data_IF_824578210942
#
_entry.id   IF_824578210942
#
_cell.length_a   1.000
_cell.length_b   1.000
_cell.length_c   1.000
_cell.angle_alpha   90.00
_cell.angle_beta   90.00
_cell.angle_gamma   90.00
#
_symmetry.space_group_name_H-M   'P 1'
#
loop_
_entity.id
_entity.type
_entity.pdbx_description
1 polymer ?
#
# COMPACT_ATOMS: atom_id res chain seq x y z
N UNK A 1 18.46 -3.53 12.67
CA UNK A 1 16.93 -3.84 13.98
C UNK A 1 16.08 -5.18 14.10
N UNK A 2 16.00 -5.24 15.50
CA UNK A 2 15.17 -6.74 15.56
C UNK A 2 13.92 -6.53 14.53
N UNK A 3 13.71 -7.60 14.43
CA UNK A 3 12.90 -8.30 13.33
C UNK A 3 12.01 -9.59 14.38
N UNK A 4 10.89 -9.05 14.41
CA UNK A 4 9.56 -9.59 14.66
C UNK A 4 8.86 -10.04 13.68
N UNK A 5 8.49 -11.93 12.99
CA UNK A 5 7.55 -12.01 12.12
C UNK A 5 7.21 -12.94 12.47
N UNK A 6 5.60 -13.13 11.88
CA UNK A 6 4.58 -14.14 11.77
C UNK A 6 3.41 -14.51 10.36
N UNK A 7 3.19 -15.47 9.67
CA UNK A 7 2.19 -16.00 8.74
C UNK A 7 0.98 -15.29 9.53
N UNK A 8 0.54 -14.34 8.29
CA UNK A 8 -0.89 -14.16 8.19
C UNK A 8 -1.57 -14.92 7.62
N UNK A 9 -1.46 -15.18 6.67
CA UNK A 9 -2.05 -16.22 6.00
C UNK A 9 -1.30 -17.09 4.75
N UNK A 10 -1.67 -17.92 3.88
CA UNK A 10 -0.91 -18.47 3.16
C UNK A 10 0.20 -17.34 1.75
N UNK A 11 1.53 -17.51 2.42
CA UNK A 11 2.18 -17.00 1.48
C UNK A 11 2.64 -15.41 1.99
N UNK A 12 1.79 -14.64 2.67
CA UNK A 12 1.93 -13.64 3.59
C UNK A 12 2.24 -13.25 5.02
N UNK A 13 2.93 -12.60 4.86
CA UNK A 13 3.82 -12.80 6.17
C UNK A 13 4.08 -10.75 7.01
N UNK A 14 4.10 -11.02 8.23
CA UNK A 14 4.14 -9.62 8.73
C UNK A 14 5.38 -9.50 9.77
N UNK A 15 5.61 -8.33 9.21
CA UNK A 15 7.27 -8.12 9.89
C UNK A 15 7.00 -6.92 10.57
N UNK A 16 7.80 -6.68 11.78
CA UNK A 16 8.06 -5.86 12.22
C UNK A 16 9.24 -5.55 13.06
N UNK A 17 9.83 -4.07 12.48
CA UNK A 17 11.78 -3.64 12.10
C UNK A 17 11.81 -2.79 13.33
N UNK A 18 12.68 -2.83 13.91
CA UNK A 18 13.50 -1.72 15.05
C UNK A 18 14.22 -0.55 14.09
N UNK A 19 13.43 0.39 13.47
CA UNK A 19 14.26 1.33 12.61
C UNK A 19 13.86 2.80 12.86
N UNK A 20 14.50 3.32 14.09
CA UNK A 20 14.01 4.54 14.49
C UNK A 20 13.65 5.80 13.94
N UNK A 21 14.52 5.95 13.18
CA UNK A 21 14.96 7.27 12.23
C UNK A 21 14.12 7.06 11.35
N UNK A 22 13.83 6.04 10.41
CA UNK A 22 12.83 5.90 9.53
C UNK A 22 11.31 6.03 10.41
N UNK A 23 11.28 5.67 11.59
CA UNK A 23 9.57 5.45 12.14
C UNK A 23 9.47 6.94 12.42
N UNK A 24 10.35 7.90 12.70
CA UNK A 24 10.33 9.14 13.15
C UNK A 24 9.62 10.28 11.81
N UNK A 25 10.27 9.77 10.63
CA UNK A 25 10.11 10.62 9.42
C UNK A 25 8.83 10.02 8.38
N UNK A 26 8.21 8.66 8.74
CA UNK A 26 7.64 8.11 7.96
C UNK A 26 6.18 8.80 8.17
N UNK A 27 5.39 8.11 6.82
CA UNK A 27 3.80 8.67 6.58
C UNK A 27 3.39 7.72 6.05
N UNK A 28 1.96 7.50 6.51
CA UNK A 28 1.12 6.43 5.72
C UNK A 28 1.33 6.68 4.16
N UNK A 29 1.18 5.44 3.54
CA UNK A 29 1.49 5.87 2.13
C UNK A 29 2.73 4.80 1.41
N UNK A 30 3.80 5.93 2.52
CA UNK A 30 5.19 5.53 1.89
C UNK A 30 5.67 3.68 1.73
N UNK A 31 6.74 4.01 1.66
CA UNK A 31 7.35 2.20 1.34
C UNK A 31 8.65 2.63 2.38
N UNK A 32 9.66 1.02 2.37
CA UNK A 32 10.94 0.82 2.78
C UNK A 32 11.28 0.33 1.25
N UNK A 33 12.97 0.17 0.65
CA UNK A 33 13.54 -0.60 -0.27
C UNK A 33 14.45 -1.08 1.27
N UNK A 34 14.20 -2.99 1.13
CA UNK A 34 14.51 -3.92 1.71
C UNK A 34 15.29 -4.81 0.94
N UNK A 35 16.68 -4.95 1.70
CA UNK A 35 17.74 -5.75 0.34
C UNK A 35 17.95 -7.10 1.27
N UNK A 36 18.26 -8.00 0.18
CA UNK A 36 18.56 -9.35 0.48
C UNK A 36 20.14 -9.35 1.30
N UNK A 37 19.99 -10.30 1.72
CA UNK A 37 21.04 -10.40 2.10
C UNK A 37 22.56 -11.55 1.45
N UNK A 38 21.97 -11.82 0.51
CA UNK A 38 22.22 -12.96 -0.54
C UNK A 38 22.84 -11.66 -1.77
N UNK A 39 24.15 -11.78 -2.07
CA UNK A 39 24.63 -10.63 -2.79
C UNK A 39 24.52 -10.78 -4.26
N UNK A 40 23.57 -11.99 -4.82
CA UNK A 40 23.29 -12.09 -6.20
C UNK A 40 22.40 -11.46 -6.58
N UNK A 41 21.12 -10.94 -5.16
CA UNK A 41 20.27 -10.64 -5.58
C UNK A 41 20.54 -8.41 -4.80
N UNK A 42 21.11 -7.95 -5.63
CA UNK A 42 21.19 -6.98 -6.16
C UNK A 42 19.95 -5.80 -5.53
N UNK A 43 19.53 -5.97 -6.33
CA UNK A 43 18.09 -4.99 -6.38
C UNK A 43 17.14 -5.34 -4.97
N UNK A 44 16.59 -3.84 -4.26
CA UNK A 44 16.08 -4.41 -3.12
C UNK A 44 14.49 -4.22 -3.66
N UNK A 45 13.61 -5.14 -2.39
CA UNK A 45 12.43 -5.34 -2.42
C UNK A 45 11.69 -3.83 -1.95
N UNK A 46 11.03 -3.06 -2.81
CA UNK A 46 9.93 -2.20 -1.73
C UNK A 46 8.81 -2.99 -1.72
N UNK A 47 8.33 -2.41 -0.59
CA UNK A 47 7.43 -3.01 0.58
C UNK A 47 7.02 -1.83 1.32
N UNK A 48 5.68 -1.52 1.04
CA UNK A 48 4.50 -0.28 1.65
C UNK A 48 4.49 -0.69 3.06
N UNK A 49 4.57 0.48 3.94
CA UNK A 49 4.81 0.24 5.43
C UNK A 49 3.39 0.12 5.59
N UNK A 50 2.90 -0.55 6.99
CA UNK A 50 1.69 -0.99 7.32
C UNK A 50 0.84 -0.06 8.40
N UNK A 51 2.29 -0.01 9.43
CA UNK A 51 2.14 0.48 10.34
C UNK A 51 3.59 1.20 10.70
N UNK A 52 2.97 2.47 12.01
CA UNK A 52 4.25 2.84 12.13
C UNK A 52 4.62 3.61 13.36
N UNK A 53 4.83 2.87 14.20
CA UNK A 53 5.13 2.86 15.89
C UNK A 53 6.48 4.05 16.08
N UNK A 54 6.62 5.22 16.43
CA UNK A 54 6.94 6.48 16.36
C UNK A 54 7.75 6.39 17.81
N UNK A 55 6.64 5.95 18.75
CA UNK A 55 6.98 5.75 20.62
C UNK A 55 7.85 4.75 20.83
N UNK A 56 7.96 3.51 20.13
CA UNK A 56 9.18 2.68 20.21
C UNK A 56 9.78 2.66 19.03
N UNK A 57 9.71 2.95 18.44
CA UNK A 57 10.98 3.14 16.99
C UNK A 57 11.14 2.40 15.97
N UNK A 58 9.46 1.68 15.32
CA UNK A 58 9.24 0.60 14.66
C UNK A 58 8.32 0.97 13.23
N UNK A 59 8.59 -0.10 12.12
CA UNK A 59 8.14 -0.29 11.42
C UNK A 59 7.48 -1.56 10.98
N UNK A 60 5.89 -1.69 10.98
CA UNK A 60 5.60 -3.27 10.45
C UNK A 60 5.40 -2.94 8.88
N UNK A 61 5.79 -4.56 8.11
CA UNK A 61 5.70 -4.62 6.71
C UNK A 61 5.04 -5.83 6.88
N UNK A 62 3.73 -6.07 5.52
CA UNK A 62 2.96 -6.99 5.46
C UNK A 62 3.36 -7.35 3.98
N UNK A 63 4.21 -8.29 3.75
CA UNK A 63 4.56 -8.58 2.00
C UNK A 63 4.06 -9.93 2.07
N UNK A 64 3.51 -10.30 0.73
CA UNK A 64 3.25 -11.30 -0.02
C UNK A 64 4.70 -11.83 -0.66
N UNK A 65 4.92 -13.65 -0.20
CA UNK A 65 6.27 -14.09 -1.75
C UNK A 65 6.00 -14.28 -2.73
N UNK A 66 6.77 -13.46 -3.80
CA UNK A 66 6.42 -13.28 -4.51
C UNK A 66 7.46 -13.82 -5.63
N UNK A 67 8.50 -14.31 -4.84
CA UNK A 67 9.77 -14.42 -5.33
C UNK A 67 10.94 -14.57 -4.39
N UNK A 68 12.59 -14.68 -5.09
CA UNK A 68 13.27 -15.92 -4.12
C UNK A 68 14.06 -14.28 -2.81
N UNK A 69 13.46 -13.11 -3.23
CA UNK A 69 13.79 -11.92 -2.27
C UNK A 69 13.21 -12.36 -0.92
N UNK A 70 11.82 -11.78 -1.38
CA UNK A 70 10.51 -11.55 -0.40
C UNK A 70 10.87 -13.60 0.06
N UNK A 71 10.97 -14.61 -0.29
CA UNK A 71 10.90 -16.12 0.26
C UNK A 71 12.64 -15.99 0.85
N UNK A 72 13.50 -14.99 1.05
CA UNK A 72 14.76 -14.99 1.88
C UNK A 72 14.30 -14.34 3.49
N UNK A 73 13.39 -13.40 2.92
CA UNK A 73 12.30 -12.65 4.10
C UNK A 73 11.85 -13.63 4.92
N UNK A 74 11.15 -14.23 4.07
CA UNK A 74 10.18 -15.28 5.17
C UNK A 74 10.70 -16.15 6.10
N UNK A 75 12.10 -16.77 5.34
CA UNK A 75 12.86 -17.43 5.96
C UNK A 75 13.86 -17.34 7.30
N UNK A 76 13.57 -15.59 7.56
CA UNK A 76 14.54 -14.68 8.58
C UNK A 76 13.49 -15.64 10.15
N UNK A 77 14.11 -15.17 11.18
CA UNK A 77 13.68 -15.38 12.53
C UNK A 77 13.61 -13.66 13.33
N UNK A 78 13.08 -14.18 14.27
CA UNK A 78 12.73 -12.80 14.98
C UNK A 78 14.50 -12.73 16.06
N UNK A 79 15.38 -11.26 16.03
CA UNK A 79 16.44 -11.12 16.20
C UNK A 79 17.40 -10.93 14.81
N UNK A 80 16.63 -11.12 13.73
CA UNK A 80 17.46 -11.06 12.34
C UNK A 80 17.94 -9.49 12.14
N UNK A 81 18.49 -9.31 11.09
CA UNK A 81 18.92 -7.93 10.68
C UNK A 81 18.59 -7.67 9.35
N UNK A 82 18.11 -6.71 8.85
CA UNK A 82 17.81 -6.58 7.24
C UNK A 82 18.97 -4.98 7.42
N UNK A 83 19.00 -4.66 6.27
CA UNK A 83 19.14 -3.65 5.74
C UNK A 83 17.98 -2.97 4.90
N UNK A 84 17.81 -1.94 5.03
CA UNK A 84 16.67 -1.27 4.61
C UNK A 84 16.72 0.19 4.38
N UNK A 85 16.53 0.71 3.38
CA UNK A 85 16.67 2.35 3.23
C UNK A 85 14.94 2.58 2.95
N UNK A 86 14.60 3.78 3.81
CA UNK A 86 14.05 4.60 4.10
C UNK A 86 13.28 5.66 4.70
N UNK A 87 12.30 6.69 4.99
CA UNK A 87 11.07 6.40 4.24
C UNK A 87 11.24 6.48 2.83
N UNK A 88 10.67 6.31 1.73
CA UNK A 88 10.98 6.81 0.62
C UNK A 88 9.40 6.68 -0.14
N UNK A 89 9.40 7.65 -1.51
CA UNK A 89 7.86 8.20 -2.11
C UNK A 89 7.01 8.91 -0.80
N UNK A 90 6.34 9.11 -1.57
CA UNK A 90 5.01 10.53 -0.94
C UNK A 90 3.69 9.41 -0.58
N UNK A 91 3.47 10.16 0.76
CA UNK A 91 2.39 9.74 1.62
C UNK A 91 1.38 10.24 1.17
N UNK A 92 0.00 9.88 1.41
CA UNK A 92 -1.19 10.03 1.22
C UNK A 92 -1.59 11.28 1.95
N UNK A 93 -2.18 12.28 1.01
CA UNK A 93 -2.82 13.35 1.45
C UNK A 93 -3.81 13.21 2.77
N UNK A 94 -3.84 13.69 3.58
CA UNK A 94 -4.92 13.21 4.33
C UNK A 94 -5.53 14.54 4.93
N UNK A 95 -7.11 14.28 4.22
CA UNK A 95 -8.41 15.53 3.86
C UNK A 95 -9.26 15.03 5.44
N UNK A 96 -9.75 15.93 5.85
CA UNK A 96 -10.79 15.67 6.56
C UNK A 96 -12.34 15.92 5.79
N UNK A 97 -12.66 14.45 5.54
CA UNK A 97 -13.93 14.50 4.32
C UNK A 97 -13.91 13.06 4.64
N UNK A 98 -15.55 12.46 4.36
CA UNK A 98 -16.04 11.13 4.48
C UNK A 98 -15.11 10.34 3.35
N UNK A 99 -14.33 9.41 4.01
CA UNK A 99 -13.68 8.79 3.05
C UNK A 99 -13.65 7.20 2.90
N UNK A 100 -13.62 7.09 1.79
CA UNK A 100 -13.34 5.22 1.30
C UNK A 100 -11.95 5.27 1.53
N UNK A 101 -11.53 4.28 2.19
CA UNK A 101 -10.04 3.80 2.10
C UNK A 101 -10.47 2.28 1.48
N UNK A 102 -10.11 1.85 0.64
CA UNK A 102 -9.91 0.78 -0.28
C UNK A 102 -8.48 0.01 -0.34
N UNK A 103 -8.64 -1.13 0.04
CA UNK A 103 -7.51 -1.90 -0.02
C UNK A 103 -7.75 -3.47 -1.06
N UNK A 104 -7.02 -3.73 -1.78
CA UNK A 104 -6.68 -4.84 -2.71
C UNK A 104 -5.49 -6.00 -2.27
N UNK A 105 -6.01 -6.90 -2.11
CA UNK A 105 -4.77 -8.18 -1.87
C UNK A 105 -3.62 -7.50 -1.05
N UNK A 106 -2.61 -7.63 -1.40
CA UNK A 106 -1.11 -7.04 -0.62
C UNK A 106 -1.20 -5.74 -0.78
N UNK A 107 -2.48 -4.87 -1.34
CA UNK A 107 -2.36 -3.44 -1.18
C UNK A 107 -3.37 -3.34 -0.34
N UNK A 108 -3.70 -3.94 0.57
CA UNK A 108 -4.41 -3.64 2.12
C UNK A 108 -3.48 -3.27 3.03
N UNK A 109 -2.38 -3.62 3.53
CA UNK A 109 -1.50 -3.51 4.71
C UNK A 109 -1.51 -1.83 4.97
N UNK A 110 -1.18 -1.12 3.95
CA UNK A 110 -0.47 0.26 3.31
C UNK A 110 -1.72 1.05 4.30
N UNK A 111 -3.19 0.43 3.79
CA UNK A 111 -4.37 1.50 3.82
C UNK A 111 -4.54 1.44 5.63
N UNK A 112 -3.63 0.28 6.65
CA UNK A 112 -4.00 0.35 7.99
C UNK A 112 -3.56 1.41 8.45
N UNK A 113 -2.37 2.27 8.17
CA UNK A 113 -1.76 3.23 8.55
C UNK A 113 -2.42 4.45 8.37
N UNK A 114 -3.07 4.50 7.44
CA UNK A 114 -4.17 5.87 6.89
C UNK A 114 -5.20 5.89 7.39
N UNK A 115 -5.99 4.66 7.66
CA UNK A 115 -7.21 4.38 8.65
C UNK A 115 -6.61 4.92 9.95
N UNK A 116 -5.94 4.67 10.65
CA UNK A 116 -4.99 5.18 12.00
C UNK A 116 -4.92 6.56 12.39
N UNK A 117 -3.94 7.16 11.07
CA UNK A 117 -4.06 8.62 11.16
C UNK A 117 -5.09 9.81 11.01
N UNK A 118 -6.36 8.80 10.09
CA UNK A 118 -7.37 9.74 9.66
C UNK A 118 -8.41 10.07 10.71
N UNK A 119 -8.69 11.19 11.16
CA UNK A 119 -9.98 11.38 12.49
C UNK A 119 -11.14 11.62 11.69
N UNK A 120 -11.72 11.09 10.59
CA UNK A 120 -12.94 11.46 10.19
C UNK A 120 -13.42 10.25 9.93
N UNK A 121 -15.09 10.45 9.45
CA UNK A 121 -15.64 9.02 9.09
C UNK A 121 -14.51 8.11 7.90
N UNK A 122 -15.07 7.52 7.93
CA UNK A 122 -13.84 6.22 7.10
C UNK A 122 -14.97 5.02 6.88
N UNK A 123 -14.91 4.57 5.94
CA UNK A 123 -15.41 3.32 5.60
C UNK A 123 -14.23 2.60 4.69
N UNK A 124 -13.98 1.40 5.76
CA UNK A 124 -12.93 0.95 4.68
C UNK A 124 -13.50 -0.89 4.03
N UNK A 125 -13.08 -0.63 3.04
CA UNK A 125 -13.73 -1.67 1.66
C UNK A 125 -12.63 -2.15 1.46
N UNK A 126 -12.86 -3.57 1.51
CA UNK A 126 -11.51 -4.81 1.33
C UNK A 126 -11.77 -5.61 0.30
N UNK A 127 -10.93 -5.74 -0.41
CA UNK A 127 -10.73 -7.18 -1.39
C UNK A 127 -10.03 -8.02 -1.42
N UNK A 128 -10.36 -9.10 -0.92
CA UNK A 128 -9.63 -10.38 -0.80
C UNK A 128 -9.93 -11.78 -1.91
N UNK A 129 -9.06 -12.30 -2.19
CA UNK A 129 -9.12 -13.43 -3.52
C UNK A 129 -10.13 -14.14 -2.34
N UNK A 130 -9.05 -14.81 -1.59
CA UNK A 130 -10.15 -15.99 -0.65
C UNK A 130 -10.09 -15.64 0.92
N UNK A 131 -8.28 -15.71 1.66
CA UNK A 131 -8.30 -15.67 3.23
C UNK A 131 -8.12 -14.31 3.30
N UNK A 132 -8.91 -13.89 4.38
CA UNK A 132 -8.41 -12.61 5.31
C UNK A 132 -7.46 -12.60 6.06
N UNK A 133 -7.04 -11.49 6.16
CA UNK A 133 -6.09 -10.83 7.09
C UNK A 133 -6.05 -9.38 7.72
N UNK A 134 -5.56 -9.09 8.81
CA UNK A 134 -5.65 -7.52 9.23
C UNK A 134 -7.49 -7.19 9.51
N UNK A 135 -7.93 -7.71 9.68
CA UNK A 135 -9.58 -8.00 9.76
C UNK A 135 -9.94 -7.17 11.25
N UNK A 136 -9.21 -7.71 12.33
CA UNK A 136 -9.28 -6.45 13.97
C UNK A 136 -8.89 -5.51 14.12
N UNK A 137 -7.42 -5.53 13.33
CA UNK A 137 -6.83 -4.02 13.40
C UNK A 137 -7.77 -2.73 12.32
N UNK A 138 -8.17 -3.56 11.28
CA UNK A 138 -9.27 -3.05 10.64
C UNK A 138 -10.26 -2.34 10.98
N UNK A 139 -10.92 -2.91 12.20
CA UNK A 139 -12.66 -3.19 12.47
C UNK A 139 -12.30 -1.75 14.16
N UNK A 140 -10.80 -1.98 14.79
CA UNK A 140 -10.89 -1.31 15.80
C UNK A 140 -11.21 0.65 14.95
N UNK A 141 -10.47 0.94 13.53
CA UNK A 141 -10.60 1.64 13.11
C UNK A 141 -11.81 2.00 12.62
N UNK A 142 -12.59 1.43 12.57
CA UNK A 142 -14.15 2.28 11.69
C UNK A 142 -14.81 0.99 11.22
N UNK A 143 -15.60 0.87 10.45
CA UNK A 143 -16.45 0.34 9.37
C UNK A 143 -15.87 -0.86 8.35
N UNK A 144 -16.02 -2.05 8.58
CA UNK A 144 -14.96 -2.55 7.44
C UNK A 144 -16.14 -3.27 6.27
N UNK A 145 -15.97 -3.04 5.14
CA UNK A 145 -17.01 -4.23 3.80
C UNK A 145 -15.85 -4.60 3.24
N UNK A 146 -15.86 -6.31 3.26
CA UNK A 146 -15.38 -7.18 2.75
C UNK A 146 -16.26 -7.58 1.42
N UNK A 147 -14.81 -7.32 0.33
CA UNK A 147 -15.52 -8.43 -0.98
C UNK A 147 -14.48 -9.51 -0.90
N UNK A 148 -15.03 -10.44 -1.89
CA UNK A 148 -13.94 -11.51 -2.20
C UNK A 148 -14.55 -12.56 -3.16
N UNK A 149 -13.79 -13.11 -3.82
CA UNK A 149 -13.90 -13.11 -5.50
C UNK A 149 -14.80 -14.63 -5.75
N UNK A 150 -14.47 -15.49 -4.59
CA UNK A 150 -15.40 -16.45 -4.32
C UNK A 150 -16.67 -16.61 -3.39
N UNK A 151 -16.99 -15.49 -2.94
CA UNK A 151 -18.15 -14.97 -2.25
C UNK A 151 -18.30 -15.74 -0.41
N UNK A 152 -16.69 -16.23 -0.35
CA UNK A 152 -16.57 -17.23 1.23
C UNK A 152 -16.76 -15.57 2.34
N UNK A 153 -16.39 -14.53 2.12
CA UNK A 153 -17.16 -13.62 3.06
C UNK A 153 -17.34 -12.12 2.65
N UNK A 154 -18.50 -11.48 2.87
CA UNK A 154 -18.64 -10.15 2.79
C UNK A 154 -19.45 -10.44 1.02
N UNK A 155 -19.11 -9.65 0.52
CA UNK A 155 -20.31 -9.54 -0.88
C UNK A 155 -18.99 -10.13 -1.55
N UNK A 156 -19.48 -11.05 -2.87
CA UNK A 156 -19.21 -11.88 -3.78
C UNK A 156 -18.90 -10.88 -4.90
N UNK A 157 -17.79 -10.71 -5.41
CA UNK A 157 -17.14 -9.90 -6.23
C UNK A 157 -16.06 -9.25 -5.97
N UNK A 158 -15.32 -7.80 -6.62
CA UNK A 158 -14.97 -7.28 -6.13
C UNK A 158 -14.89 -5.99 -5.16
N UNK A 159 -14.43 -4.77 -4.86
CA UNK A 159 -14.57 -3.86 -4.12
C UNK A 159 -15.51 -2.66 -4.27
N UNK A 160 -15.80 -2.58 -5.72
CA UNK A 160 -17.08 -1.75 -6.16
C UNK A 160 -18.46 -2.44 -5.99
N UNK A 161 -18.07 -3.93 -5.94
CA UNK A 161 -19.50 -4.70 -5.95
C UNK A 161 -20.04 -4.12 -4.64
N UNK A 162 -18.71 -4.41 -3.32
CA UNK A 162 -18.94 -4.26 -2.03
C UNK A 162 -20.03 -3.00 -1.69
N UNK A 163 -19.32 -1.79 -2.69
CA UNK A 163 -19.60 -0.60 -2.65
C UNK A 163 -21.25 -0.28 -2.52
N UNK A 164 -21.59 -1.02 -4.14
CA UNK A 164 -22.81 -1.12 -4.26
C UNK A 164 -24.38 -1.39 -3.45
N UNK A 165 -23.41 -2.67 -3.25
CA UNK A 165 -24.23 -3.71 -2.42
C UNK A 165 -24.87 -3.15 -0.72
N UNK A 166 -23.94 -2.14 -0.46
CA UNK A 166 -23.61 -1.85 0.87
C UNK A 166 -24.80 -0.36 0.84
N UNK A 167 -24.81 0.27 -0.57
CA UNK A 167 -25.02 1.87 -0.63
C UNK A 167 -24.52 3.00 -0.09
N UNK A 168 -22.72 2.70 0.05
CA UNK A 168 -22.03 3.53 0.13
C UNK A 168 -21.72 4.74 -0.55
N UNK A 169 -21.06 5.67 0.38
CA UNK A 169 -21.21 6.96 -0.20
C UNK A 169 -20.16 7.71 0.36
N UNK A 170 -18.86 8.48 -0.06
CA UNK A 170 -17.66 9.02 0.37
C UNK A 170 -17.52 10.14 -0.60
N UNK A 171 -16.28 11.38 0.13
CA UNK A 171 -16.73 12.52 -0.40
C UNK A 171 -14.68 12.43 -0.97
N UNK A 172 -14.26 11.68 -0.86
CA UNK A 172 -13.10 10.97 -1.44
C UNK A 172 -12.48 9.61 -1.09
N UNK A 173 -11.54 9.51 -2.04
CA UNK A 173 -11.39 8.04 -2.09
C UNK A 173 -9.91 8.13 -1.85
N UNK A 174 -9.37 7.00 -1.08
CA UNK A 174 -7.84 6.60 -1.27
C UNK A 174 -8.14 5.37 -1.40
N UNK A 175 -7.20 4.72 -2.71
CA UNK A 175 -6.71 3.10 -2.70
C UNK A 175 -5.80 2.84 -3.24
N UNK A 176 -5.02 1.62 -2.76
CA UNK A 176 -4.10 0.35 -3.03
C UNK A 176 -4.30 -0.97 -3.22
N UNK A 177 -3.83 -1.03 -4.56
CA UNK A 177 -3.89 -2.66 -4.86
C UNK A 177 -3.75 -2.62 -6.22
N UNK A 178 -3.90 -3.72 -6.94
CA UNK A 178 -3.85 -4.23 -8.37
C UNK A 178 -4.37 -3.36 -9.15
N UNK A 179 -3.23 -2.98 -10.67
CA UNK A 179 -3.77 -2.01 -11.40
C UNK A 179 -5.16 -2.60 -12.18
N UNK A 180 -6.00 -3.61 -12.72
CA UNK A 180 -7.50 -3.56 -12.90
C UNK A 180 -7.95 -3.17 -11.82
N UNK A 181 -7.55 -2.96 -10.49
CA UNK A 181 -8.68 -2.42 -9.10
C UNK A 181 -8.61 -1.27 -9.20
N UNK A 182 -7.39 -0.52 -9.12
CA UNK A 182 -6.99 0.98 -9.23
C UNK A 182 -7.98 1.47 -10.58
N UNK A 183 -7.81 0.69 -11.98
CA UNK A 183 -8.28 1.45 -13.23
C UNK A 183 -10.09 1.60 -13.05
N UNK A 184 -10.41 0.31 -12.15
CA UNK A 184 -11.77 0.36 -11.80
C UNK A 184 -12.13 1.49 -11.36
N UNK A 185 -11.96 1.33 -9.90
CA UNK A 185 -11.90 2.66 -8.71
C UNK A 185 -11.39 4.24 -9.36
N UNK A 186 -10.86 4.48 -10.55
CA UNK A 186 -10.52 5.55 -10.87
C UNK A 186 -11.55 5.98 -11.95
N UNK A 187 -12.22 4.75 -12.46
CA UNK A 187 -13.37 4.72 -13.57
C UNK A 187 -14.72 5.37 -12.55
N UNK A 188 -14.74 4.66 -11.51
CA UNK A 188 -15.90 5.30 -10.68
C UNK A 188 -15.85 6.26 -10.10
N UNK A 189 -14.88 7.09 -9.68
CA UNK A 189 -14.32 8.19 -9.02
C UNK A 189 -14.85 9.50 -10.18
N UNK A 190 -14.14 9.50 -11.11
CA UNK A 190 -14.68 9.98 -12.44
C UNK A 190 -16.04 10.45 -12.51
N UNK A 191 -17.08 9.02 -12.85
CA UNK A 191 -18.17 8.62 -12.69
C UNK A 191 -18.96 9.88 -12.09
N UNK A 192 -18.68 9.48 -10.21
CA UNK A 192 -19.36 10.24 -9.03
C UNK A 192 -18.42 11.37 -8.89
N UNK A 193 -17.68 12.02 -9.85
CA UNK A 193 -17.09 13.21 -9.77
C UNK A 193 -16.36 13.17 -7.80
N UNK A 194 -15.78 12.51 -7.33
CA UNK A 194 -15.03 11.94 -6.26
C UNK A 194 -13.38 12.52 -6.49
N UNK A 195 -13.16 13.01 -5.45
CA UNK A 195 -11.60 13.40 -5.53
C UNK A 195 -10.54 11.53 -5.31
N UNK A 196 -9.83 11.11 -6.23
CA UNK A 196 -9.20 10.02 -5.98
C UNK A 196 -8.06 9.87 -5.88
N UNK A 197 -7.28 8.99 -4.87
CA UNK A 197 -5.98 9.27 -4.52
C UNK A 197 -5.66 7.78 -4.53
N UNK A 198 -4.63 7.33 -5.51
CA UNK A 198 -4.62 5.79 -5.67
C UNK A 198 -2.86 5.78 -5.63
N UNK A 199 -2.23 4.47 -4.41
CA UNK A 199 -0.89 4.03 -4.69
C UNK A 199 -0.39 2.93 -5.34
N UNK A 200 -0.02 3.32 -6.11
CA UNK A 200 0.62 2.57 -7.12
C UNK A 200 1.75 1.95 -7.13
N UNK A 201 2.06 0.26 -7.46
CA UNK A 201 2.83 -0.58 -7.70
C UNK A 201 3.48 -0.56 -8.90
N UNK A 202 5.36 -0.82 -9.16
CA UNK A 202 6.08 -0.70 -10.15
C UNK A 202 7.71 -1.75 -9.54
N UNK A 203 8.15 -2.12 -10.55
CA UNK A 203 9.48 -2.34 -10.12
C UNK A 203 10.46 -1.43 -10.00
N UNK A 204 10.83 -1.36 -9.12
CA UNK A 204 12.07 -0.62 -8.53
C UNK A 204 13.68 -1.19 -8.78
N UNK A 205 14.52 -0.23 -9.09
CA UNK A 205 15.83 -0.59 -9.02
C UNK A 205 16.31 0.37 -8.03
N UNK A 206 16.62 1.65 -8.10
CA UNK A 206 16.96 2.36 -7.38
C UNK A 206 16.07 3.31 -5.87
N UNK A 207 14.98 2.76 -6.05
CA UNK A 207 13.88 3.74 -5.26
C UNK A 207 13.58 4.90 -4.62
N UNK A 208 15.21 5.71 -5.48
CA UNK A 208 15.22 6.97 -4.98
C UNK A 208 15.03 8.08 -6.12
N UNK A 209 14.45 7.88 -7.48
CA UNK A 209 13.82 8.39 -8.52
C UNK A 209 15.71 8.80 -9.35
N UNK A 210 16.51 7.80 -9.27
CA UNK A 210 18.16 8.16 -9.91
C UNK A 210 17.90 6.95 -11.43
N UNK A 211 17.35 6.11 -11.65
CA UNK A 211 17.06 5.12 -12.66
C UNK A 211 16.12 5.14 -13.36
N UNK A 212 15.43 5.69 -13.58
CA UNK A 212 13.67 5.45 -14.48
C UNK A 212 13.28 4.46 -14.59
N UNK A 213 13.67 3.11 -14.13
CA UNK A 213 13.09 1.56 -13.84
C UNK A 213 11.59 1.50 -13.03
N UNK A 214 11.13 3.18 -12.53
CA UNK A 214 9.42 2.65 -12.02
C UNK A 214 8.96 3.61 -12.37
N UNK A 215 8.91 4.53 -14.15
CA UNK A 215 8.08 5.17 -14.53
C UNK A 215 7.11 4.93 -14.95
N UNK A 216 5.69 5.54 -14.69
CA UNK A 216 4.55 5.45 -15.61
C UNK A 216 4.20 6.46 -15.60
N UNK A 217 3.03 6.32 -16.83
CA UNK A 217 2.72 7.09 -17.82
C UNK A 217 1.61 8.26 -16.80
N UNK A 218 2.07 9.68 -17.28
CA UNK A 218 1.27 10.70 -16.82
C UNK A 218 0.45 11.39 -17.73
N UNK A 219 -0.23 12.19 -17.70
CA UNK A 219 -1.08 13.08 -18.05
C UNK A 219 -0.34 14.32 -18.81
N UNK A 220 0.64 15.36 -17.79
CA UNK A 220 1.36 16.26 -17.53
C UNK A 220 2.94 15.39 -18.26
N UNK A 221 3.93 16.34 -18.95
CA UNK A 221 4.99 16.44 -18.88
C UNK A 221 6.12 16.31 -17.69
N UNK A 222 6.83 15.47 -17.29
CA UNK A 222 7.80 16.30 -16.48
C UNK A 222 8.61 16.80 -16.41
N UNK A 223 8.99 18.37 -16.21
CA UNK A 223 9.61 19.47 -16.11
C UNK A 223 11.08 19.16 -16.48
N UNK A 224 11.50 17.56 -15.90
CA UNK A 224 13.07 17.35 -16.19
C UNK A 224 13.10 16.89 -16.90
N UNK A 225 12.54 15.38 -17.48
CA UNK A 225 12.88 14.86 -18.83
C UNK A 225 11.88 15.03 -19.85
N UNK A 226 10.95 16.59 -19.96
CA UNK A 226 9.86 16.49 -21.11
C UNK A 226 9.13 15.33 -21.65
N UNK A 227 9.20 14.38 -21.29
CA UNK A 227 8.00 13.49 -21.29
C UNK A 227 7.17 12.92 -20.54
N UNK A 228 6.09 12.18 -20.75
CA UNK A 228 4.94 12.57 -20.28
C UNK A 228 5.00 11.11 -19.33
N UNK A 229 5.52 10.88 -18.23
CA UNK A 229 6.01 9.94 -17.22
C UNK A 229 6.35 10.69 -15.56
N UNK A 230 5.89 9.57 -14.56
CA UNK A 230 6.49 9.79 -13.18
C UNK A 230 7.25 8.85 -12.70
N UNK A 231 8.42 9.14 -11.90
CA UNK A 231 8.46 7.99 -11.19
C UNK A 231 8.04 7.71 -10.10
N UNK A 232 7.48 6.25 -9.87
CA UNK A 232 6.42 5.77 -8.88
C UNK A 232 7.54 6.30 -7.15
N UNK A 233 8.68 5.79 -7.46
CA UNK A 233 9.48 5.66 -6.14
C UNK A 233 9.29 7.33 -5.75
N UNK A 234 9.74 8.10 -6.48
CA UNK A 234 10.31 9.87 -6.35
C UNK A 234 8.69 10.68 -6.08
N UNK A 235 7.80 10.55 -7.31
CA UNK A 235 6.69 11.75 -7.21
C UNK A 235 5.59 10.85 -7.01
N UNK A 236 5.52 9.55 -6.81
CA UNK A 236 4.34 8.70 -6.15
C UNK A 236 4.72 8.14 -5.08
N UNK A 237 5.22 6.58 -4.20
CA UNK A 237 4.21 5.72 -4.82
C UNK A 237 2.24 6.30 -4.88
N UNK A 238 1.97 7.41 -4.32
CA UNK A 238 0.74 8.10 -3.92
C UNK A 238 0.60 9.39 -5.23
N UNK A 239 -0.88 9.15 -5.80
CA UNK A 239 -1.19 9.94 -6.81
C UNK A 239 -2.45 10.21 -7.13
N UNK A 240 -3.01 11.77 -7.49
CA UNK A 240 -4.36 11.61 -7.87
C UNK A 240 -4.44 11.16 -9.15
N UNK A 241 -5.53 9.73 -8.63
CA UNK A 241 -6.12 9.45 -10.07
C UNK A 241 -6.15 9.60 -11.83
N UNK A 242 -6.89 10.93 -11.64
CA UNK A 242 -6.42 11.64 -13.09
C UNK A 242 -5.11 11.47 -13.44
N UNK A 243 -3.71 12.13 -12.95
CA UNK A 243 -3.20 12.25 -13.46
C UNK A 243 -2.13 10.80 -13.97
N UNK A 244 -1.86 9.95 -13.31
CA UNK A 244 -1.53 8.76 -14.36
C UNK A 244 -2.40 7.99 -14.56
N UNK A 245 -1.71 7.14 -15.94
CA UNK A 245 -2.51 6.53 -16.45
C UNK A 245 -2.43 4.76 -15.76
N UNK A 246 -3.48 4.03 -16.11
CA UNK A 246 -2.82 2.83 -15.56
C UNK A 246 -3.36 1.38 -16.51
#
# INVERSE_FOLDING_TARGET
GDVYKRQLSDGIFDMTLKAEEIAKEAKAGQFISVYCKDGSRMLPRPISICEIDKKDGALRIVYRVAGKGTEEFSGMHTGGILNITGPLGNGFPKKEKKAFLIGGGIGIPPMLELAKEMDCEKQMVLGFRDELFLMDEFREEGEVYVATEDGSAGTEGNVLDAIRENGLTADIIYACGPKPMLAAIKEYAKEKQIECWISMEERMACGIGACLACVCQSKDKDEHSNVNNKRVCKEGPVFRAEEVEL
#
